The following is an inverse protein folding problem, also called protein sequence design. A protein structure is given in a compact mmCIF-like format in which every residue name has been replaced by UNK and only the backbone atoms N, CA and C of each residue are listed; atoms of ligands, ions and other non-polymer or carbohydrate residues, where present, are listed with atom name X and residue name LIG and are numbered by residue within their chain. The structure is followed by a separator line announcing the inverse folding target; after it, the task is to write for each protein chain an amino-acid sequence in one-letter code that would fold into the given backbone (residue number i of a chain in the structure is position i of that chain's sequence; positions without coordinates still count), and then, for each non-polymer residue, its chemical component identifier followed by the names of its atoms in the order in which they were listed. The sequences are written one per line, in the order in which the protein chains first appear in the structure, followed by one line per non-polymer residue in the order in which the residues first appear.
data_IF_917170560751
#
_entry.id   IF_917170560751
#
_cell.length_a   1.000
_cell.length_b   1.000
_cell.length_c   1.000
_cell.angle_alpha   90.00
_cell.angle_beta   90.00
_cell.angle_gamma   90.00
#
_symmetry.space_group_name_H-M   'P 1'
#
loop_
_entity.id
_entity.type
_entity.pdbx_description
1 polymer ?
#
# COMPACT_ATOMS: atom_id res chain seq x y z
N UNK A 1 -6.19 36.53 -14.18
CA UNK A 1 -4.85 36.33 -13.53
C UNK A 1 -4.82 35.05 -12.68
N UNK A 2 -3.66 34.43 -12.63
CA UNK A 2 -3.39 33.37 -11.67
C UNK A 2 -1.98 33.62 -11.20
N UNK A 3 -1.85 33.98 -9.92
CA UNK A 3 -0.58 34.36 -9.31
C UNK A 3 0.08 33.16 -8.61
N UNK A 4 1.26 33.37 -8.09
CA UNK A 4 2.02 32.28 -7.49
C UNK A 4 2.66 31.37 -8.51
N UNK A 5 3.50 30.45 -8.05
CA UNK A 5 4.31 29.62 -8.94
C UNK A 5 3.47 28.61 -9.70
N UNK A 6 3.81 28.37 -10.97
CA UNK A 6 3.22 27.31 -11.77
C UNK A 6 4.00 26.04 -11.49
N UNK A 7 3.29 24.96 -11.20
CA UNK A 7 3.94 23.70 -10.86
C UNK A 7 4.76 23.13 -12.03
N UNK A 8 5.96 22.67 -11.75
CA UNK A 8 6.74 21.90 -12.73
C UNK A 8 7.15 20.57 -12.07
N UNK A 9 6.93 19.46 -12.76
CA UNK A 9 7.33 18.15 -12.22
C UNK A 9 8.81 18.13 -11.91
N UNK A 10 9.19 17.56 -10.76
CA UNK A 10 10.62 17.38 -10.51
C UNK A 10 11.30 16.57 -11.61
N UNK A 11 12.44 17.07 -12.05
CA UNK A 11 13.17 16.45 -13.10
C UNK A 11 14.06 15.39 -12.46
N UNK A 12 13.52 14.23 -12.13
CA UNK A 12 14.32 13.23 -11.44
C UNK A 12 14.87 12.15 -12.38
N UNK A 13 16.15 11.86 -12.18
CA UNK A 13 16.83 10.91 -13.01
C UNK A 13 16.27 9.52 -12.81
N UNK A 14 16.30 8.73 -13.87
CA UNK A 14 15.77 7.39 -13.85
C UNK A 14 16.68 6.51 -13.04
N UNK A 15 16.09 5.43 -12.54
CA UNK A 15 16.81 4.48 -11.72
C UNK A 15 17.81 3.72 -12.56
N UNK A 16 19.06 3.69 -12.10
CA UNK A 16 20.08 2.86 -12.73
C UNK A 16 20.39 1.75 -11.76
N UNK A 17 20.28 0.50 -12.22
CA UNK A 17 20.71 -0.66 -11.42
C UNK A 17 21.56 -1.58 -12.30
N UNK A 18 22.87 -1.46 -12.19
CA UNK A 18 23.83 -2.22 -13.01
C UNK A 18 23.67 -3.75 -13.00
N UNK A 19 23.17 -4.30 -11.90
CA UNK A 19 22.98 -5.75 -11.78
C UNK A 19 21.94 -6.30 -12.75
N UNK A 20 21.03 -5.46 -13.25
CA UNK A 20 19.99 -5.88 -14.21
C UNK A 20 20.50 -6.41 -15.59
N UNK A 21 21.71 -6.04 -15.99
CA UNK A 21 22.40 -6.62 -17.19
C UNK A 21 22.66 -8.13 -17.05
N UNK A 22 22.82 -8.59 -15.81
CA UNK A 22 23.00 -9.99 -15.45
C UNK A 22 21.94 -10.95 -16.03
N UNK A 23 22.33 -12.22 -16.05
CA UNK A 23 21.60 -13.32 -16.77
C UNK A 23 20.22 -13.73 -16.21
N UNK A 24 20.02 -13.72 -14.88
CA UNK A 24 18.68 -14.07 -14.39
C UNK A 24 17.51 -13.16 -14.80
N UNK A 25 17.79 -12.02 -15.45
CA UNK A 25 16.76 -11.03 -15.79
C UNK A 25 16.58 -10.78 -17.29
N UNK A 26 15.35 -10.41 -17.65
CA UNK A 26 14.96 -10.12 -19.02
C UNK A 26 14.40 -8.69 -19.05
N UNK A 27 15.18 -7.77 -19.64
CA UNK A 27 14.84 -6.33 -19.67
C UNK A 27 13.99 -5.91 -20.85
N UNK A 28 13.74 -6.82 -21.80
CA UNK A 28 13.02 -6.47 -23.03
C UNK A 28 11.53 -6.29 -22.78
N UNK A 29 11.00 -7.02 -21.80
CA UNK A 29 9.61 -6.92 -21.43
C UNK A 29 9.41 -6.99 -19.91
N UNK A 30 8.23 -6.53 -19.49
CA UNK A 30 7.83 -6.50 -18.10
C UNK A 30 6.42 -7.10 -18.03
N UNK A 31 6.19 -8.04 -17.11
CA UNK A 31 4.85 -8.58 -16.88
C UNK A 31 4.18 -7.79 -15.76
N UNK A 32 3.08 -7.12 -16.08
CA UNK A 32 2.29 -6.42 -15.06
C UNK A 32 1.62 -7.40 -14.11
N UNK A 33 1.09 -8.49 -14.66
CA UNK A 33 0.53 -9.60 -13.89
C UNK A 33 1.65 -10.61 -13.58
N UNK A 34 2.67 -10.12 -12.87
CA UNK A 34 3.95 -10.78 -12.64
C UNK A 34 3.84 -12.16 -11.98
N UNK A 35 2.84 -12.29 -11.11
CA UNK A 35 2.57 -13.51 -10.34
C UNK A 35 2.10 -14.70 -11.17
N UNK A 36 1.60 -14.46 -12.38
CA UNK A 36 1.08 -15.53 -13.25
C UNK A 36 2.17 -16.42 -13.84
N UNK A 37 3.41 -15.96 -13.78
CA UNK A 37 4.57 -16.69 -14.28
C UNK A 37 4.91 -17.94 -13.50
N UNK A 38 4.51 -17.95 -12.24
CA UNK A 38 4.57 -19.12 -11.41
C UNK A 38 3.75 -20.30 -11.92
N UNK A 39 2.85 -20.05 -12.88
CA UNK A 39 2.01 -21.07 -13.51
C UNK A 39 1.18 -21.83 -12.49
N UNK A 40 0.73 -21.13 -11.46
CA UNK A 40 0.03 -21.72 -10.34
C UNK A 40 -1.41 -21.21 -10.41
N UNK A 41 -2.36 -22.06 -10.82
CA UNK A 41 -3.72 -21.55 -10.98
C UNK A 41 -4.41 -21.23 -9.65
N UNK A 42 -4.05 -21.95 -8.59
CA UNK A 42 -4.55 -21.68 -7.23
C UNK A 42 -4.22 -20.24 -6.84
N UNK A 43 -2.92 -19.92 -6.89
CA UNK A 43 -2.44 -18.58 -6.59
C UNK A 43 -3.20 -17.50 -7.37
N UNK A 44 -3.39 -17.75 -8.66
CA UNK A 44 -4.11 -16.83 -9.52
C UNK A 44 -5.50 -16.55 -9.02
N UNK A 45 -6.17 -17.60 -8.57
CA UNK A 45 -7.49 -17.49 -7.99
C UNK A 45 -7.47 -16.66 -6.70
N UNK A 46 -6.47 -16.88 -5.87
CA UNK A 46 -6.30 -16.07 -4.66
C UNK A 46 -6.25 -14.57 -4.97
N UNK A 47 -5.47 -14.20 -5.97
CA UNK A 47 -5.26 -12.80 -6.32
C UNK A 47 -6.55 -12.20 -6.86
N UNK A 48 -7.22 -12.95 -7.74
CA UNK A 48 -8.51 -12.52 -8.31
C UNK A 48 -9.53 -12.30 -7.22
N UNK A 49 -9.61 -13.22 -6.28
CA UNK A 49 -10.60 -13.11 -5.22
C UNK A 49 -10.25 -11.97 -4.29
N UNK A 50 -8.95 -11.79 -4.03
CA UNK A 50 -8.46 -10.71 -3.19
C UNK A 50 -8.88 -9.35 -3.70
N UNK A 51 -8.75 -9.13 -5.01
CA UNK A 51 -9.12 -7.85 -5.60
C UNK A 51 -10.62 -7.54 -5.41
N UNK A 52 -11.45 -8.56 -5.41
CA UNK A 52 -12.89 -8.40 -5.11
C UNK A 52 -13.26 -8.20 -3.65
N UNK A 53 -12.61 -8.95 -2.74
CA UNK A 53 -13.06 -9.07 -1.36
C UNK A 53 -12.30 -8.29 -0.31
N UNK A 54 -11.05 -7.97 -0.59
CA UNK A 54 -10.20 -7.28 0.38
C UNK A 54 -10.79 -5.94 0.78
N UNK A 55 -11.00 -5.77 2.08
CA UNK A 55 -11.68 -4.62 2.64
C UNK A 55 -10.81 -3.39 2.70
N UNK A 56 -9.51 -3.55 2.98
CA UNK A 56 -8.57 -2.42 2.91
C UNK A 56 -8.58 -1.79 1.56
N UNK A 57 -8.78 -2.58 0.53
CA UNK A 57 -8.87 -2.06 -0.83
C UNK A 57 -10.17 -1.28 -1.07
N UNK A 58 -11.24 -1.83 -0.50
CA UNK A 58 -12.55 -1.20 -0.53
C UNK A 58 -12.55 0.13 0.24
N UNK A 59 -11.81 0.19 1.34
CA UNK A 59 -11.66 1.43 2.08
C UNK A 59 -11.00 2.48 1.22
N UNK A 60 -9.86 2.14 0.65
CA UNK A 60 -9.10 3.06 -0.17
C UNK A 60 -9.88 3.55 -1.37
N UNK A 61 -10.71 2.71 -1.96
CA UNK A 61 -11.57 3.15 -3.06
C UNK A 61 -12.64 4.15 -2.60
N UNK A 62 -13.19 3.98 -1.40
CA UNK A 62 -14.15 4.98 -0.87
C UNK A 62 -13.46 6.33 -0.61
N UNK A 63 -12.21 6.28 -0.14
CA UNK A 63 -11.41 7.49 0.11
C UNK A 63 -11.09 8.27 -1.16
N UNK A 64 -10.97 7.55 -2.27
CA UNK A 64 -10.84 8.18 -3.59
C UNK A 64 -12.13 8.93 -3.97
N UNK A 65 -13.28 8.28 -3.77
CA UNK A 65 -14.55 8.88 -4.08
C UNK A 65 -14.81 10.11 -3.24
N UNK A 66 -14.42 10.02 -1.96
CA UNK A 66 -14.46 11.16 -1.03
C UNK A 66 -13.60 12.32 -1.51
N UNK A 67 -12.37 12.04 -1.93
CA UNK A 67 -11.49 13.05 -2.47
C UNK A 67 -12.07 13.71 -3.74
N UNK A 68 -12.66 12.91 -4.62
CA UNK A 68 -13.33 13.45 -5.78
C UNK A 68 -14.50 14.34 -5.42
N UNK A 69 -15.29 13.91 -4.44
CA UNK A 69 -16.43 14.71 -3.96
C UNK A 69 -16.00 16.08 -3.44
N UNK A 70 -14.86 16.12 -2.78
CA UNK A 70 -14.32 17.35 -2.25
C UNK A 70 -13.88 18.26 -3.39
N UNK A 71 -13.22 17.69 -4.36
CA UNK A 71 -12.84 18.42 -5.56
C UNK A 71 -14.06 19.01 -6.30
N UNK A 72 -15.14 18.22 -6.41
CA UNK A 72 -16.39 18.68 -7.03
C UNK A 72 -17.01 19.87 -6.33
N UNK A 73 -16.90 19.88 -5.01
CA UNK A 73 -17.40 20.99 -4.19
C UNK A 73 -16.61 22.27 -4.44
N UNK A 74 -15.28 22.13 -4.46
CA UNK A 74 -14.36 23.25 -4.70
C UNK A 74 -14.59 23.78 -6.12
N UNK A 75 -14.76 22.86 -7.06
CA UNK A 75 -15.09 23.22 -8.43
C UNK A 75 -16.27 24.21 -8.55
N UNK A 76 -17.31 24.09 -7.70
CA UNK A 76 -18.46 25.03 -7.75
C UNK A 76 -18.20 26.44 -7.32
N UNK A 77 -17.11 26.66 -6.60
CA UNK A 77 -16.83 27.94 -5.97
C UNK A 77 -16.57 29.03 -6.98
N UNK A 78 -16.29 28.66 -8.24
CA UNK A 78 -16.13 29.64 -9.34
C UNK A 78 -17.43 30.36 -9.63
N UNK A 79 -18.56 29.67 -9.48
CA UNK A 79 -19.84 30.21 -9.89
C UNK A 79 -20.53 30.95 -8.74
N UNK A 80 -21.42 31.92 -9.09
CA UNK A 80 -22.22 32.59 -8.06
C UNK A 80 -23.06 31.59 -7.29
N UNK A 81 -23.35 31.93 -6.03
CA UNK A 81 -24.14 31.09 -5.14
C UNK A 81 -25.49 31.77 -4.97
N UNK A 82 -26.51 31.18 -5.59
CA UNK A 82 -27.88 31.66 -5.54
C UNK A 82 -28.76 30.77 -4.63
N UNK A 83 -29.31 31.38 -3.57
CA UNK A 83 -30.18 30.71 -2.65
C UNK A 83 -31.48 31.51 -2.62
N UNK A 84 -32.57 30.86 -2.21
CA UNK A 84 -33.88 31.53 -2.09
C UNK A 84 -34.16 31.74 -0.63
N UNK A 85 -34.86 32.83 -0.32
CA UNK A 85 -35.16 33.12 1.06
C UNK A 85 -36.42 33.94 1.23
N UNK A 86 -37.08 33.70 2.36
CA UNK A 86 -38.26 34.42 2.79
C UNK A 86 -38.00 34.80 4.24
N UNK A 87 -38.02 36.09 4.55
CA UNK A 87 -37.75 36.54 5.92
C UNK A 87 -38.61 37.72 6.31
N UNK A 88 -38.56 38.07 7.59
CA UNK A 88 -39.24 39.24 8.13
C UNK A 88 -38.41 39.89 9.22
N UNK A 89 -38.66 41.17 9.46
CA UNK A 89 -38.03 41.92 10.53
C UNK A 89 -39.11 42.80 11.11
N UNK A 90 -39.61 42.39 12.27
CA UNK A 90 -40.63 43.08 13.00
C UNK A 90 -40.04 43.60 14.29
N UNK A 91 -40.42 44.81 14.68
CA UNK A 91 -40.03 45.32 15.97
C UNK A 91 -40.71 46.61 16.35
N UNK A 92 -40.35 47.12 17.52
CA UNK A 92 -40.85 48.37 18.01
C UNK A 92 -39.77 48.98 18.87
N UNK A 93 -39.37 50.20 18.53
CA UNK A 93 -38.30 50.90 19.21
C UNK A 93 -38.08 52.29 18.63
N UNK A 94 -37.09 53.00 19.13
CA UNK A 94 -36.71 54.30 18.58
C UNK A 94 -35.99 54.08 17.27
N UNK A 95 -35.98 55.12 16.44
CA UNK A 95 -35.19 55.15 15.20
C UNK A 95 -34.16 56.29 15.31
N UNK A 96 -32.94 55.94 15.79
CA UNK A 96 -31.86 56.94 15.94
C UNK A 96 -31.63 57.66 14.63
N UNK A 97 -31.60 59.00 14.68
CA UNK A 97 -31.49 59.82 13.47
C UNK A 97 -32.83 60.34 13.01
N UNK A 98 -33.85 59.47 13.05
CA UNK A 98 -35.19 59.76 12.53
C UNK A 98 -36.13 60.33 13.61
N UNK A 99 -36.26 59.61 14.72
CA UNK A 99 -37.25 59.98 15.74
C UNK A 99 -36.95 59.35 17.10
N UNK A 100 -37.34 60.06 18.18
CA UNK A 100 -37.18 59.56 19.55
C UNK A 100 -38.42 58.83 20.09
N UNK A 101 -39.52 58.86 19.32
CA UNK A 101 -40.70 58.05 19.59
C UNK A 101 -40.40 56.58 19.35
N UNK A 102 -40.96 55.71 20.18
CA UNK A 102 -40.95 54.28 19.93
C UNK A 102 -41.96 53.99 18.84
N UNK A 103 -41.47 53.52 17.71
CA UNK A 103 -42.27 53.32 16.51
C UNK A 103 -42.23 51.85 16.09
N UNK A 104 -43.27 51.39 15.41
CA UNK A 104 -43.32 50.06 14.83
C UNK A 104 -42.52 49.95 13.53
N UNK A 105 -41.87 48.80 13.36
CA UNK A 105 -41.10 48.47 12.17
C UNK A 105 -41.56 47.14 11.64
N UNK A 106 -41.72 47.08 10.33
CA UNK A 106 -42.18 45.88 9.66
C UNK A 106 -41.63 45.84 8.27
N UNK A 107 -40.92 44.75 7.97
CA UNK A 107 -40.31 44.53 6.69
C UNK A 107 -40.51 43.07 6.33
N UNK A 108 -40.86 42.80 5.06
CA UNK A 108 -41.01 41.44 4.56
C UNK A 108 -40.23 41.26 3.26
N UNK A 109 -39.52 40.14 3.16
CA UNK A 109 -38.69 39.87 1.99
C UNK A 109 -38.93 38.47 1.43
N UNK A 110 -38.95 38.34 0.11
CA UNK A 110 -39.04 37.05 -0.60
C UNK A 110 -38.30 37.14 -1.95
N UNK A 111 -37.23 36.38 -2.11
CA UNK A 111 -36.50 36.43 -3.36
C UNK A 111 -35.27 35.56 -3.37
N UNK A 112 -34.42 35.77 -4.37
CA UNK A 112 -33.16 35.05 -4.54
C UNK A 112 -32.03 35.91 -4.00
N UNK A 113 -31.20 35.33 -3.17
CA UNK A 113 -29.98 35.97 -2.73
C UNK A 113 -28.90 35.39 -3.59
N UNK A 114 -27.94 36.22 -4.00
CA UNK A 114 -26.77 35.69 -4.67
C UNK A 114 -25.50 36.28 -4.10
N UNK A 115 -24.44 35.48 -4.15
CA UNK A 115 -23.12 35.83 -3.60
C UNK A 115 -22.03 35.21 -4.50
N UNK A 116 -20.96 35.96 -4.74
CA UNK A 116 -19.97 35.53 -5.73
C UNK A 116 -18.64 36.25 -5.60
N UNK A 117 -17.60 35.48 -5.25
CA UNK A 117 -16.20 35.94 -5.38
C UNK A 117 -15.74 35.73 -6.84
N UNK A 118 -15.47 36.82 -7.57
CA UNK A 118 -14.84 36.75 -8.91
C UNK A 118 -13.37 36.33 -8.70
N UNK A 119 -12.92 35.31 -9.40
CA UNK A 119 -11.63 34.72 -9.12
C UNK A 119 -10.55 35.48 -9.88
N UNK A 120 -10.40 36.75 -9.54
CA UNK A 120 -9.64 37.67 -10.36
C UNK A 120 -8.16 37.34 -10.39
N UNK A 121 -7.64 36.87 -9.25
CA UNK A 121 -6.23 36.52 -9.11
C UNK A 121 -5.98 35.04 -8.94
N UNK A 122 -7.03 34.23 -9.13
CA UNK A 122 -6.90 32.77 -9.27
C UNK A 122 -6.83 32.01 -7.99
N UNK A 123 -7.31 32.58 -6.90
CA UNK A 123 -7.36 31.88 -5.62
C UNK A 123 -8.21 30.60 -5.70
N UNK A 124 -9.42 30.74 -6.22
CA UNK A 124 -10.29 29.58 -6.36
C UNK A 124 -9.74 28.57 -7.38
N UNK A 125 -9.13 29.09 -8.46
CA UNK A 125 -8.55 28.25 -9.50
C UNK A 125 -7.40 27.42 -8.92
N UNK A 126 -6.58 28.05 -8.07
CA UNK A 126 -5.50 27.36 -7.36
C UNK A 126 -6.02 26.38 -6.31
N UNK A 127 -7.15 26.66 -5.68
CA UNK A 127 -7.79 25.64 -4.83
C UNK A 127 -8.19 24.41 -5.62
N UNK A 128 -8.82 24.62 -6.77
CA UNK A 128 -9.31 23.52 -7.55
C UNK A 128 -8.13 22.70 -8.07
N UNK A 129 -7.09 23.42 -8.50
CA UNK A 129 -5.83 22.79 -8.93
C UNK A 129 -5.21 21.91 -7.82
N UNK A 130 -5.22 22.41 -6.59
CA UNK A 130 -4.80 21.64 -5.40
C UNK A 130 -5.67 20.40 -5.20
N UNK A 131 -6.98 20.63 -5.20
CA UNK A 131 -7.94 19.61 -4.88
C UNK A 131 -7.93 18.50 -5.92
N UNK A 132 -7.78 18.86 -7.20
CA UNK A 132 -7.55 17.89 -8.28
C UNK A 132 -6.28 17.04 -8.07
N UNK A 133 -5.19 17.68 -7.65
CA UNK A 133 -3.94 16.95 -7.38
C UNK A 133 -4.13 15.93 -6.26
N UNK A 134 -4.82 16.31 -5.19
CA UNK A 134 -5.08 15.41 -4.05
C UNK A 134 -5.98 14.27 -4.47
N UNK A 135 -6.92 14.57 -5.34
CA UNK A 135 -7.82 13.55 -5.90
C UNK A 135 -7.01 12.48 -6.62
N UNK A 136 -6.07 12.92 -7.45
CA UNK A 136 -5.13 12.03 -8.14
C UNK A 136 -4.19 11.30 -7.17
N UNK A 137 -3.77 11.98 -6.10
CA UNK A 137 -3.00 11.34 -5.04
C UNK A 137 -3.74 10.19 -4.38
N UNK A 138 -5.06 10.35 -4.15
CA UNK A 138 -5.85 9.28 -3.54
C UNK A 138 -5.98 8.06 -4.47
N UNK A 139 -6.03 8.32 -5.78
CA UNK A 139 -6.04 7.25 -6.76
C UNK A 139 -4.72 6.45 -6.76
N UNK A 140 -3.61 7.17 -6.67
CA UNK A 140 -2.28 6.55 -6.58
C UNK A 140 -2.13 5.76 -5.27
N UNK A 141 -2.68 6.24 -4.18
CA UNK A 141 -2.73 5.46 -2.93
C UNK A 141 -3.46 4.13 -3.13
N UNK A 142 -4.61 4.16 -3.78
CA UNK A 142 -5.40 2.95 -4.08
C UNK A 142 -4.54 1.94 -4.87
N UNK A 143 -3.81 2.44 -5.85
CA UNK A 143 -2.96 1.59 -6.69
C UNK A 143 -1.75 1.03 -5.97
N UNK A 144 -1.13 1.85 -5.14
CA UNK A 144 -0.02 1.41 -4.29
C UNK A 144 -0.45 0.31 -3.30
N UNK A 145 -1.61 0.49 -2.69
CA UNK A 145 -2.16 -0.52 -1.80
C UNK A 145 -2.42 -1.82 -2.54
N UNK A 146 -2.76 -1.71 -3.81
CA UNK A 146 -2.98 -2.90 -4.61
C UNK A 146 -1.69 -3.69 -4.85
N UNK A 147 -0.64 -2.95 -5.17
CA UNK A 147 0.72 -3.49 -5.31
C UNK A 147 1.17 -4.19 -4.01
N UNK A 148 0.92 -3.53 -2.89
CA UNK A 148 1.32 -4.04 -1.59
C UNK A 148 0.54 -5.31 -1.23
N UNK A 149 -0.76 -5.20 -1.36
CA UNK A 149 -1.66 -6.31 -1.13
C UNK A 149 -1.29 -7.55 -1.92
N UNK A 150 -1.11 -7.40 -3.22
CA UNK A 150 -0.77 -8.55 -4.06
C UNK A 150 0.54 -9.16 -3.60
N UNK A 151 1.55 -8.32 -3.36
CA UNK A 151 2.86 -8.79 -2.84
C UNK A 151 2.69 -9.50 -1.53
N UNK A 152 1.94 -8.93 -0.60
CA UNK A 152 1.73 -9.59 0.70
C UNK A 152 1.06 -10.93 0.53
N UNK A 153 0.09 -11.01 -0.39
CA UNK A 153 -0.68 -12.23 -0.63
C UNK A 153 0.17 -13.31 -1.26
N UNK A 154 0.91 -12.94 -2.30
CA UNK A 154 1.80 -13.90 -2.98
C UNK A 154 2.91 -14.37 -2.01
N UNK A 155 3.50 -13.44 -1.29
CA UNK A 155 4.49 -13.73 -0.28
C UNK A 155 3.97 -14.70 0.78
N UNK A 156 2.77 -14.45 1.29
CA UNK A 156 2.17 -15.31 2.29
C UNK A 156 1.88 -16.69 1.76
N UNK A 157 1.39 -16.78 0.53
CA UNK A 157 1.15 -18.08 -0.10
C UNK A 157 2.42 -18.91 -0.19
N UNK A 158 3.53 -18.26 -0.52
CA UNK A 158 4.84 -18.91 -0.54
C UNK A 158 5.30 -19.41 0.80
N UNK A 159 4.94 -18.70 1.87
CA UNK A 159 5.31 -19.13 3.20
C UNK A 159 4.48 -20.34 3.60
N UNK A 160 3.22 -20.38 3.20
CA UNK A 160 2.42 -21.56 3.42
C UNK A 160 3.02 -22.80 2.74
N UNK A 161 3.48 -22.64 1.50
CA UNK A 161 4.01 -23.78 0.74
C UNK A 161 5.31 -24.25 1.36
N UNK A 162 6.15 -23.29 1.76
CA UNK A 162 7.36 -23.55 2.55
C UNK A 162 7.14 -24.34 3.84
N UNK A 163 6.12 -23.99 4.59
CA UNK A 163 5.80 -24.71 5.82
C UNK A 163 5.37 -26.14 5.50
N UNK A 164 4.52 -26.31 4.49
CA UNK A 164 4.10 -27.62 4.02
C UNK A 164 5.31 -28.44 3.55
N UNK A 165 6.21 -27.82 2.79
CA UNK A 165 7.41 -28.48 2.29
C UNK A 165 8.27 -28.95 3.45
N UNK A 166 8.54 -28.04 4.37
CA UNK A 166 9.36 -28.33 5.52
C UNK A 166 8.71 -29.38 6.42
N UNK A 167 7.39 -29.40 6.49
CA UNK A 167 6.68 -30.42 7.26
C UNK A 167 6.99 -31.79 6.73
N UNK A 168 6.88 -31.94 5.41
CA UNK A 168 7.06 -33.24 4.79
C UNK A 168 8.50 -33.71 4.95
N UNK A 169 9.45 -32.78 4.79
CA UNK A 169 10.86 -33.05 5.05
C UNK A 169 11.06 -33.60 6.49
N UNK A 170 10.54 -32.88 7.47
CA UNK A 170 10.58 -33.34 8.86
C UNK A 170 9.97 -34.75 9.07
N UNK A 171 8.81 -34.98 8.46
CA UNK A 171 8.14 -36.27 8.51
C UNK A 171 8.96 -37.42 7.87
N UNK A 172 9.60 -37.10 6.75
CA UNK A 172 10.47 -38.02 6.01
C UNK A 172 11.74 -38.36 6.81
N UNK A 173 12.40 -37.34 7.30
CA UNK A 173 13.53 -37.53 8.19
C UNK A 173 13.16 -38.21 9.51
N UNK A 174 11.94 -37.98 9.98
CA UNK A 174 11.44 -38.69 11.17
C UNK A 174 11.38 -40.20 10.93
N UNK A 175 11.04 -40.62 9.72
CA UNK A 175 10.93 -42.03 9.42
C UNK A 175 12.31 -42.68 9.36
N UNK A 176 13.30 -42.01 8.77
CA UNK A 176 14.70 -42.48 8.87
C UNK A 176 15.09 -42.70 10.34
N UNK A 177 14.75 -41.73 11.18
CA UNK A 177 15.11 -41.75 12.59
C UNK A 177 14.29 -42.71 13.44
N UNK A 178 13.21 -43.24 12.90
CA UNK A 178 12.46 -44.36 13.51
C UNK A 178 13.10 -45.67 13.11
N UNK A 179 13.46 -45.78 11.84
CA UNK A 179 14.14 -46.96 11.33
C UNK A 179 15.47 -47.13 12.05
N UNK A 180 16.22 -46.04 12.10
CA UNK A 180 17.48 -45.99 12.83
C UNK A 180 17.30 -46.30 14.32
N UNK A 181 16.26 -45.78 14.93
CA UNK A 181 15.92 -46.10 16.31
C UNK A 181 15.53 -47.59 16.48
N UNK A 182 14.79 -48.12 15.52
CA UNK A 182 14.43 -49.54 15.53
C UNK A 182 15.70 -50.38 15.49
N UNK A 183 16.64 -49.98 14.63
CA UNK A 183 17.90 -50.68 14.45
C UNK A 183 18.73 -50.72 15.73
N UNK A 184 18.93 -49.57 16.36
CA UNK A 184 19.63 -49.50 17.66
C UNK A 184 18.94 -50.36 18.75
N UNK A 185 17.62 -50.46 18.68
CA UNK A 185 16.84 -51.24 19.61
C UNK A 185 17.10 -52.73 19.38
N UNK A 186 17.22 -53.12 18.10
CA UNK A 186 17.54 -54.51 17.73
C UNK A 186 18.94 -54.94 18.16
N UNK A 187 19.91 -54.03 18.08
CA UNK A 187 21.30 -54.33 18.44
C UNK A 187 21.54 -54.48 19.93
N UNK A 188 20.78 -53.79 20.77
CA UNK A 188 20.89 -53.99 22.22
C UNK A 188 20.21 -55.33 22.59
N UNK A 189 19.08 -55.63 21.96
CA UNK A 189 18.36 -56.89 22.20
C UNK A 189 19.09 -58.15 21.67
N UNK A 190 20.02 -57.98 20.74
CA UNK A 190 20.91 -59.07 20.29
C UNK A 190 22.17 -59.21 21.15
N UNK A 191 22.35 -58.36 22.16
CA UNK A 191 23.52 -58.43 23.06
C UNK A 191 24.78 -57.66 22.64
N UNK A 192 24.83 -57.14 21.41
CA UNK A 192 26.05 -56.52 20.83
C UNK A 192 26.17 -54.99 20.96
N UNK A 193 25.04 -54.28 21.03
CA UNK A 193 24.99 -52.81 21.08
C UNK A 193 25.04 -52.21 22.48
N UNK A 194 24.25 -51.17 22.72
CA UNK A 194 24.16 -50.51 24.06
C UNK A 194 22.93 -49.60 24.17
N UNK A 195 22.42 -49.45 25.39
CA UNK A 195 21.27 -48.57 25.65
C UNK A 195 21.53 -47.09 25.34
N UNK A 196 22.77 -46.66 25.58
CA UNK A 196 23.20 -45.29 25.29
C UNK A 196 22.79 -44.87 23.88
N UNK A 197 22.95 -45.80 22.94
CA UNK A 197 22.56 -45.56 21.56
C UNK A 197 21.04 -45.39 21.42
N UNK A 198 20.27 -46.25 22.07
CA UNK A 198 18.81 -46.17 22.02
C UNK A 198 18.30 -44.82 22.55
N UNK A 199 18.86 -44.38 23.69
CA UNK A 199 18.48 -43.11 24.30
C UNK A 199 18.75 -41.91 23.37
N UNK A 200 19.96 -41.83 22.85
CA UNK A 200 20.33 -40.79 21.89
C UNK A 200 19.40 -40.82 20.69
N UNK A 201 19.05 -42.01 20.23
CA UNK A 201 18.19 -42.17 19.07
C UNK A 201 16.79 -41.68 19.38
N UNK A 202 16.29 -42.00 20.59
CA UNK A 202 14.93 -41.59 20.99
C UNK A 202 14.86 -40.07 21.24
N UNK A 203 15.91 -39.50 21.84
CA UNK A 203 16.05 -38.06 21.98
C UNK A 203 15.94 -37.34 20.64
N UNK A 204 16.78 -37.70 19.70
CA UNK A 204 16.80 -37.11 18.35
C UNK A 204 15.46 -37.28 17.62
N UNK A 205 14.83 -38.42 17.82
CA UNK A 205 13.52 -38.70 17.27
C UNK A 205 12.45 -37.74 17.83
N UNK A 206 12.54 -37.45 19.13
CA UNK A 206 11.63 -36.53 19.78
C UNK A 206 11.81 -35.09 19.30
N UNK A 207 13.05 -34.72 19.04
CA UNK A 207 13.39 -33.38 18.58
C UNK A 207 12.77 -33.10 17.24
N UNK A 208 12.91 -34.06 16.33
CA UNK A 208 12.35 -33.93 15.01
C UNK A 208 10.83 -33.90 15.09
N UNK A 209 10.26 -34.70 16.00
CA UNK A 209 8.82 -34.71 16.21
C UNK A 209 8.27 -33.36 16.73
N UNK A 210 9.09 -32.65 17.51
CA UNK A 210 8.69 -31.34 18.04
C UNK A 210 8.57 -30.28 16.94
N UNK A 211 9.36 -30.40 15.87
CA UNK A 211 9.28 -29.42 14.79
C UNK A 211 7.98 -29.49 13.96
N UNK A 212 7.33 -30.66 13.91
CA UNK A 212 6.18 -30.87 13.03
C UNK A 212 4.95 -30.02 13.43
N UNK A 213 4.55 -30.03 14.71
CA UNK A 213 3.46 -29.11 15.10
C UNK A 213 3.81 -27.63 14.87
N UNK A 214 5.08 -27.27 15.06
CA UNK A 214 5.50 -25.90 14.88
C UNK A 214 5.35 -25.48 13.42
N UNK A 215 5.80 -26.31 12.50
CA UNK A 215 5.65 -26.04 11.07
C UNK A 215 4.16 -25.99 10.68
N UNK A 216 3.36 -26.87 11.30
CA UNK A 216 1.91 -26.90 11.10
C UNK A 216 1.26 -25.64 11.62
N UNK A 217 1.78 -25.14 12.73
CA UNK A 217 1.32 -23.90 13.30
C UNK A 217 1.57 -22.70 12.37
N UNK A 218 2.78 -22.61 11.82
CA UNK A 218 3.11 -21.56 10.84
C UNK A 218 2.18 -21.58 9.64
N UNK A 219 1.93 -22.77 9.14
CA UNK A 219 1.06 -22.99 7.98
C UNK A 219 -0.34 -22.48 8.23
N UNK A 220 -0.84 -22.76 9.43
CA UNK A 220 -2.19 -22.40 9.77
C UNK A 220 -2.27 -20.85 9.92
N UNK A 221 -1.21 -20.23 10.43
CA UNK A 221 -1.16 -18.76 10.50
C UNK A 221 -1.15 -18.14 9.12
N UNK A 222 -0.40 -18.74 8.20
CA UNK A 222 -0.41 -18.29 6.81
C UNK A 222 -1.80 -18.44 6.12
N UNK A 223 -2.52 -19.54 6.36
CA UNK A 223 -3.89 -19.68 5.88
C UNK A 223 -4.81 -18.57 6.40
N UNK A 224 -4.64 -18.22 7.69
CA UNK A 224 -5.48 -17.22 8.32
C UNK A 224 -5.19 -15.85 7.73
N UNK A 225 -3.92 -15.56 7.48
CA UNK A 225 -3.51 -14.32 6.83
C UNK A 225 -4.14 -14.22 5.45
N UNK A 226 -3.98 -15.28 4.68
CA UNK A 226 -4.45 -15.32 3.30
C UNK A 226 -5.94 -15.03 3.26
N UNK A 227 -6.68 -15.64 4.18
CA UNK A 227 -8.14 -15.48 4.25
C UNK A 227 -8.54 -14.02 4.50
N UNK A 228 -7.91 -13.36 5.48
CA UNK A 228 -8.16 -11.95 5.74
C UNK A 228 -7.81 -11.08 4.53
N UNK A 229 -6.73 -11.42 3.83
CA UNK A 229 -6.37 -10.68 2.63
C UNK A 229 -7.37 -10.85 1.52
N UNK A 230 -8.06 -11.99 1.48
CA UNK A 230 -9.10 -12.22 0.47
C UNK A 230 -10.43 -11.55 0.81
N UNK A 231 -10.60 -11.13 2.07
CA UNK A 231 -11.87 -10.62 2.56
C UNK A 231 -12.80 -11.72 3.06
N UNK A 232 -12.21 -12.80 3.58
CA UNK A 232 -12.98 -13.95 4.01
C UNK A 232 -12.64 -14.33 5.45
N UNK A 233 -13.57 -15.03 6.10
CA UNK A 233 -13.37 -15.57 7.42
C UNK A 233 -12.53 -16.85 7.28
N UNK A 234 -11.75 -17.25 8.31
CA UNK A 234 -10.79 -18.37 8.15
C UNK A 234 -11.45 -19.74 7.86
N UNK A 235 -12.44 -20.06 8.68
CA UNK A 235 -13.51 -21.04 8.40
C UNK A 235 -14.12 -21.10 6.98
N UNK A 236 -14.24 -19.96 6.29
CA UNK A 236 -15.03 -19.84 5.03
C UNK A 236 -14.20 -19.68 3.76
N UNK A 237 -12.97 -20.14 3.79
CA UNK A 237 -12.02 -19.87 2.72
C UNK A 237 -12.35 -20.71 1.50
N UNK A 238 -12.67 -20.04 0.38
CA UNK A 238 -13.20 -20.75 -0.81
C UNK A 238 -12.12 -21.40 -1.68
N UNK A 239 -10.85 -21.10 -1.45
CA UNK A 239 -9.76 -21.71 -2.20
C UNK A 239 -9.14 -22.87 -1.42
N UNK A 240 -9.06 -24.03 -2.09
CA UNK A 240 -8.42 -25.21 -1.51
C UNK A 240 -6.91 -25.00 -1.49
N UNK A 241 -6.33 -25.09 -0.29
CA UNK A 241 -4.90 -24.91 -0.10
C UNK A 241 -4.21 -26.20 0.40
N UNK A 242 -4.60 -27.34 -0.17
CA UNK A 242 -3.95 -28.63 0.13
C UNK A 242 -2.51 -28.57 -0.35
N UNK A 243 -1.60 -29.30 0.33
CA UNK A 243 -0.20 -29.27 -0.09
C UNK A 243 0.01 -29.51 -1.60
N UNK A 244 0.61 -28.52 -2.24
CA UNK A 244 1.20 -28.62 -3.57
C UNK A 244 2.60 -28.05 -3.47
N UNK A 245 3.39 -28.23 -4.53
CA UNK A 245 4.79 -27.77 -4.53
C UNK A 245 4.91 -26.26 -4.53
N UNK A 246 6.12 -25.79 -4.20
CA UNK A 246 6.47 -24.37 -4.20
C UNK A 246 6.66 -23.94 -5.65
N UNK A 247 5.98 -22.85 -6.06
CA UNK A 247 6.17 -22.39 -7.44
C UNK A 247 7.58 -21.87 -7.78
N UNK A 248 8.03 -22.12 -9.00
CA UNK A 248 9.31 -21.60 -9.47
C UNK A 248 9.12 -20.93 -10.83
N UNK A 249 10.10 -20.12 -11.20
CA UNK A 249 10.18 -19.55 -12.53
C UNK A 249 11.51 -20.00 -13.16
N UNK A 250 11.45 -20.92 -14.12
CA UNK A 250 12.64 -21.38 -14.84
C UNK A 250 13.18 -20.30 -15.80
N UNK A 251 12.29 -19.51 -16.41
CA UNK A 251 12.67 -18.43 -17.32
C UNK A 251 13.38 -17.32 -16.60
N UNK A 252 14.14 -16.50 -17.33
CA UNK A 252 14.65 -15.25 -16.77
C UNK A 252 13.45 -14.36 -16.48
N UNK A 253 13.56 -13.56 -15.42
CA UNK A 253 12.47 -12.69 -14.96
C UNK A 253 12.23 -11.50 -15.88
N UNK A 254 11.02 -11.38 -16.43
CA UNK A 254 10.67 -10.16 -17.17
C UNK A 254 10.51 -8.95 -16.24
N UNK A 255 11.58 -8.17 -16.14
CA UNK A 255 11.62 -6.99 -15.30
C UNK A 255 11.55 -5.67 -16.05
N UNK A 256 11.70 -5.67 -17.37
CA UNK A 256 11.69 -4.44 -18.15
C UNK A 256 12.92 -3.57 -17.88
N UNK A 257 12.88 -2.34 -18.40
CA UNK A 257 13.90 -1.37 -18.09
C UNK A 257 13.72 -0.91 -16.63
N UNK A 258 14.76 -1.05 -15.78
CA UNK A 258 14.63 -0.59 -14.39
C UNK A 258 14.51 0.93 -14.25
N UNK A 259 14.98 1.71 -15.22
CA UNK A 259 14.74 3.16 -15.29
C UNK A 259 13.27 3.55 -15.21
N UNK A 260 12.42 2.69 -15.77
CA UNK A 260 10.98 2.86 -15.74
C UNK A 260 10.36 2.80 -14.34
N UNK A 261 11.04 2.21 -13.35
CA UNK A 261 10.35 1.87 -12.11
C UNK A 261 9.75 3.06 -11.37
N UNK A 262 10.47 4.19 -11.31
CA UNK A 262 9.94 5.39 -10.63
C UNK A 262 8.64 5.92 -11.27
N UNK A 263 8.57 5.81 -12.60
CA UNK A 263 7.39 6.18 -13.34
C UNK A 263 6.25 5.18 -13.20
N UNK A 264 6.54 3.92 -12.91
CA UNK A 264 5.52 2.89 -12.72
C UNK A 264 4.93 2.84 -11.30
N UNK A 265 5.79 3.04 -10.30
CA UNK A 265 5.43 3.02 -8.88
C UNK A 265 4.41 4.11 -8.44
N UNK A 266 3.19 3.69 -8.00
CA UNK A 266 2.18 4.65 -7.57
C UNK A 266 2.50 5.43 -6.30
N UNK A 267 3.34 4.88 -5.43
CA UNK A 267 3.73 5.65 -4.24
C UNK A 267 4.48 6.93 -4.61
N UNK A 268 5.28 6.83 -5.66
CA UNK A 268 6.07 7.94 -6.16
C UNK A 268 5.14 8.96 -6.78
N UNK A 269 4.18 8.47 -7.53
CA UNK A 269 3.21 9.33 -8.17
C UNK A 269 2.41 10.09 -7.11
N UNK A 270 1.96 9.36 -6.07
CA UNK A 270 1.16 9.96 -4.98
C UNK A 270 1.89 11.12 -4.26
N UNK A 271 3.19 10.92 -4.02
CA UNK A 271 4.05 11.93 -3.41
C UNK A 271 4.25 13.13 -4.33
N UNK A 272 4.39 12.86 -5.62
CA UNK A 272 4.50 13.91 -6.62
C UNK A 272 3.19 14.77 -6.69
N UNK A 273 2.04 14.10 -6.61
CA UNK A 273 0.75 14.79 -6.67
C UNK A 273 0.49 15.60 -5.39
N UNK A 274 1.00 15.13 -4.26
CA UNK A 274 0.97 15.93 -3.04
C UNK A 274 1.88 17.13 -3.15
N UNK A 275 3.02 16.97 -3.80
CA UNK A 275 3.89 18.11 -4.08
C UNK A 275 3.18 19.16 -4.98
N UNK A 276 2.42 18.68 -5.97
CA UNK A 276 1.64 19.55 -6.86
C UNK A 276 0.54 20.28 -6.11
N UNK A 277 -0.13 19.54 -5.23
CA UNK A 277 -1.16 20.14 -4.38
C UNK A 277 -0.59 21.25 -3.53
N UNK A 278 0.54 20.98 -2.90
CA UNK A 278 1.13 21.98 -2.01
C UNK A 278 1.66 23.14 -2.81
N UNK A 279 2.22 22.90 -3.98
CA UNK A 279 2.61 23.99 -4.86
C UNK A 279 1.42 24.90 -5.23
N UNK A 280 0.29 24.31 -5.59
CA UNK A 280 -0.92 25.08 -5.84
C UNK A 280 -1.35 25.89 -4.58
N UNK A 281 -1.22 25.28 -3.39
CA UNK A 281 -1.54 25.96 -2.14
C UNK A 281 -0.71 27.24 -1.91
N UNK A 282 0.47 27.32 -2.50
CA UNK A 282 1.29 28.57 -2.46
C UNK A 282 0.58 29.68 -3.25
N UNK A 283 0.03 29.28 -4.41
CA UNK A 283 -0.80 30.19 -5.20
C UNK A 283 -1.99 30.76 -4.42
N UNK A 284 -2.69 29.86 -3.72
CA UNK A 284 -3.84 30.25 -2.92
C UNK A 284 -3.41 31.32 -1.92
N UNK A 285 -2.31 31.06 -1.22
CA UNK A 285 -1.77 32.01 -0.24
C UNK A 285 -1.26 33.28 -0.89
N UNK A 286 -0.64 33.18 -2.07
CA UNK A 286 -0.19 34.35 -2.82
C UNK A 286 -1.34 35.25 -3.28
N UNK A 287 -2.47 34.67 -3.65
CA UNK A 287 -3.60 35.46 -4.12
C UNK A 287 -4.10 36.49 -3.10
N UNK A 288 -3.96 36.16 -1.81
CA UNK A 288 -4.42 37.01 -0.72
C UNK A 288 -3.55 38.27 -0.55
N UNK A 289 -2.40 38.32 -1.22
CA UNK A 289 -1.65 39.59 -1.38
C UNK A 289 -2.37 40.61 -2.23
N UNK A 290 -3.33 40.14 -3.05
CA UNK A 290 -3.98 40.95 -4.09
C UNK A 290 -5.43 41.24 -3.70
N UNK A 291 -6.08 42.24 -4.33
CA UNK A 291 -7.46 42.54 -3.95
C UNK A 291 -8.46 41.40 -4.17
N UNK A 292 -9.57 41.46 -3.47
CA UNK A 292 -10.63 40.48 -3.55
C UNK A 292 -11.88 41.21 -4.06
N UNK A 293 -12.43 40.74 -5.17
CA UNK A 293 -13.63 41.29 -5.79
C UNK A 293 -14.78 40.34 -5.59
N UNK A 294 -15.91 40.89 -5.16
CA UNK A 294 -17.12 40.11 -4.87
C UNK A 294 -18.36 40.89 -5.29
N UNK A 295 -19.44 40.16 -5.52
CA UNK A 295 -20.66 40.74 -6.03
C UNK A 295 -21.84 40.06 -5.40
N UNK A 296 -22.62 40.79 -4.61
CA UNK A 296 -23.84 40.24 -4.02
C UNK A 296 -25.03 40.84 -4.73
N UNK A 297 -26.15 40.14 -4.65
CA UNK A 297 -27.40 40.65 -5.21
C UNK A 297 -28.64 40.12 -4.52
N UNK A 298 -29.77 40.76 -4.77
CA UNK A 298 -31.07 40.23 -4.33
C UNK A 298 -32.07 40.45 -5.45
N UNK A 299 -32.87 39.44 -5.78
CA UNK A 299 -33.93 39.63 -6.74
C UNK A 299 -35.24 39.05 -6.19
N UNK A 300 -36.26 39.88 -6.04
CA UNK A 300 -37.55 39.36 -5.64
C UNK A 300 -38.56 40.41 -5.26
N UNK A 301 -39.02 40.34 -4.01
CA UNK A 301 -40.06 41.22 -3.49
C UNK A 301 -39.68 41.77 -2.11
N UNK A 302 -40.10 43.01 -1.85
CA UNK A 302 -39.85 43.70 -0.57
C UNK A 302 -41.00 44.66 -0.26
N UNK A 303 -41.56 44.56 0.95
CA UNK A 303 -42.66 45.43 1.38
C UNK A 303 -42.81 45.54 2.86
N UNK A 304 -43.47 46.60 3.27
CA UNK A 304 -43.85 46.80 4.66
C UNK A 304 -45.11 46.06 5.09
N UNK A 305 -45.92 45.67 4.10
CA UNK A 305 -47.14 44.90 4.32
C UNK A 305 -47.13 43.57 3.56
N UNK A 306 -47.27 42.47 4.31
CA UNK A 306 -47.12 41.13 3.79
C UNK A 306 -48.02 40.76 2.64
N UNK A 307 -49.25 41.28 2.67
CA UNK A 307 -50.21 41.02 1.61
C UNK A 307 -49.65 41.46 0.24
N UNK A 308 -48.78 42.48 0.25
CA UNK A 308 -48.12 42.91 -0.98
C UNK A 308 -46.99 42.02 -1.54
N UNK A 309 -46.39 41.14 -0.74
CA UNK A 309 -45.35 40.21 -1.25
C UNK A 309 -45.92 39.37 -2.38
N UNK A 310 -45.17 39.28 -3.48
CA UNK A 310 -45.61 38.61 -4.69
C UNK A 310 -46.20 39.55 -5.72
N UNK A 311 -46.65 40.73 -5.32
CA UNK A 311 -47.19 41.70 -6.26
C UNK A 311 -46.06 42.50 -6.92
N UNK A 312 -46.39 43.14 -8.03
CA UNK A 312 -45.42 43.91 -8.81
C UNK A 312 -45.13 45.28 -8.16
N UNK A 313 -46.05 45.75 -7.31
CA UNK A 313 -45.85 47.01 -6.53
C UNK A 313 -44.77 46.85 -5.44
N UNK A 314 -44.52 45.58 -5.08
CA UNK A 314 -43.49 45.17 -4.13
C UNK A 314 -42.26 44.47 -4.78
N UNK A 315 -42.07 44.62 -6.10
CA UNK A 315 -40.87 44.11 -6.77
C UNK A 315 -39.63 44.82 -6.22
N UNK A 316 -38.54 44.07 -6.14
CA UNK A 316 -37.32 44.61 -5.60
C UNK A 316 -36.11 43.87 -6.15
N UNK A 317 -35.03 44.63 -6.39
CA UNK A 317 -33.75 44.10 -6.80
C UNK A 317 -32.65 44.97 -6.23
N UNK A 318 -31.52 44.36 -6.00
CA UNK A 318 -30.41 44.99 -5.37
C UNK A 318 -29.11 44.43 -5.95
N UNK A 319 -28.10 45.28 -6.10
CA UNK A 319 -26.76 44.83 -6.57
C UNK A 319 -25.72 45.43 -5.64
N UNK A 320 -24.71 44.64 -5.29
CA UNK A 320 -23.72 45.07 -4.31
C UNK A 320 -22.31 44.66 -4.65
N UNK A 321 -21.67 45.34 -5.60
CA UNK A 321 -20.29 45.03 -5.93
C UNK A 321 -19.34 45.56 -4.87
N UNK A 322 -18.27 44.81 -4.62
CA UNK A 322 -17.30 45.16 -3.62
C UNK A 322 -15.87 44.70 -4.02
N UNK A 323 -14.87 45.54 -3.73
CA UNK A 323 -13.48 45.14 -3.84
C UNK A 323 -12.82 45.51 -2.52
N UNK A 324 -12.06 44.56 -1.97
CA UNK A 324 -11.33 44.74 -0.72
C UNK A 324 -9.87 44.33 -0.85
N UNK A 325 -9.01 45.09 -0.19
CA UNK A 325 -7.58 44.86 -0.20
C UNK A 325 -7.06 44.99 1.22
N UNK A 326 -6.29 43.99 1.67
CA UNK A 326 -5.51 44.10 2.94
C UNK A 326 -4.43 45.20 2.82
N UNK A 327 -4.79 46.44 3.18
CA UNK A 327 -3.91 47.63 3.09
C UNK A 327 -2.74 47.56 4.06
N UNK A 328 -3.00 47.08 5.27
CA UNK A 328 -1.96 46.97 6.31
C UNK A 328 -1.78 45.56 6.87
N UNK A 329 -2.78 44.67 6.72
CA UNK A 329 -2.71 43.32 7.28
C UNK A 329 -2.06 42.32 6.30
N UNK A 330 -1.05 42.79 5.56
CA UNK A 330 -0.18 41.90 4.81
C UNK A 330 0.68 41.04 5.73
N UNK A 331 0.87 41.47 6.98
CA UNK A 331 1.64 40.70 7.95
C UNK A 331 1.13 39.28 8.14
N UNK A 332 -0.18 39.18 8.35
CA UNK A 332 -0.84 37.89 8.47
C UNK A 332 -0.87 37.13 7.14
N UNK A 333 -1.16 37.84 6.06
CA UNK A 333 -1.15 37.22 4.74
C UNK A 333 0.23 36.68 4.36
N UNK A 334 1.28 37.44 4.66
CA UNK A 334 2.67 37.03 4.42
C UNK A 334 3.14 35.92 5.36
N UNK A 335 2.54 35.84 6.55
CA UNK A 335 2.79 34.74 7.46
C UNK A 335 2.23 33.46 6.86
N UNK A 336 0.97 33.50 6.45
CA UNK A 336 0.36 32.35 5.78
C UNK A 336 1.11 31.92 4.52
N UNK A 337 1.69 32.89 3.82
CA UNK A 337 2.48 32.63 2.62
C UNK A 337 3.76 31.90 2.99
N UNK A 338 4.43 32.39 4.03
CA UNK A 338 5.63 31.70 4.52
C UNK A 338 5.32 30.25 4.96
N UNK A 339 4.15 30.03 5.56
CA UNK A 339 3.73 28.69 5.91
C UNK A 339 3.44 27.83 4.71
N UNK A 340 2.77 28.40 3.73
CA UNK A 340 2.51 27.68 2.49
C UNK A 340 3.83 27.25 1.83
N UNK A 341 4.80 28.17 1.72
CA UNK A 341 6.10 27.82 1.12
C UNK A 341 6.84 26.71 1.89
N UNK A 342 6.75 26.73 3.21
CA UNK A 342 7.37 25.69 4.04
C UNK A 342 6.71 24.32 3.78
N UNK A 343 5.39 24.27 3.67
CA UNK A 343 4.70 23.04 3.39
C UNK A 343 5.10 22.48 2.03
N UNK A 344 5.24 23.36 1.06
CA UNK A 344 5.74 22.97 -0.27
C UNK A 344 7.15 22.38 -0.18
N UNK A 345 8.04 23.03 0.55
CA UNK A 345 9.38 22.45 0.81
C UNK A 345 9.29 21.06 1.49
N UNK A 346 8.35 20.91 2.43
CA UNK A 346 8.21 19.66 3.11
C UNK A 346 7.80 18.63 2.06
N UNK A 347 6.71 18.92 1.36
CA UNK A 347 6.22 18.02 0.30
C UNK A 347 7.32 17.64 -0.71
N UNK A 348 8.24 18.58 -1.04
CA UNK A 348 9.35 18.27 -1.94
C UNK A 348 10.36 17.31 -1.30
N UNK A 349 10.72 17.57 -0.05
CA UNK A 349 11.63 16.67 0.67
C UNK A 349 11.00 15.29 0.86
N UNK A 350 9.70 15.28 1.18
CA UNK A 350 8.94 14.04 1.27
C UNK A 350 8.99 13.23 -0.03
N UNK A 351 8.78 13.94 -1.13
CA UNK A 351 8.78 13.31 -2.44
C UNK A 351 10.15 12.68 -2.70
N UNK A 352 11.20 13.45 -2.42
CA UNK A 352 12.55 12.93 -2.58
C UNK A 352 12.86 11.71 -1.70
N UNK A 353 12.41 11.71 -0.43
CA UNK A 353 12.53 10.51 0.42
C UNK A 353 11.86 9.27 -0.19
N UNK A 354 10.66 9.45 -0.75
CA UNK A 354 9.95 8.34 -1.38
C UNK A 354 10.73 7.81 -2.54
N UNK A 355 11.32 8.70 -3.31
CA UNK A 355 12.19 8.30 -4.42
C UNK A 355 13.37 7.50 -3.90
N UNK A 356 13.97 7.97 -2.82
CA UNK A 356 15.12 7.29 -2.25
C UNK A 356 14.78 5.93 -1.68
N UNK A 357 13.71 5.84 -0.91
CA UNK A 357 13.25 4.55 -0.40
C UNK A 357 12.90 3.58 -1.52
N UNK A 358 12.36 4.07 -2.62
CA UNK A 358 12.02 3.19 -3.74
C UNK A 358 13.28 2.59 -4.32
N UNK A 359 14.30 3.41 -4.48
CA UNK A 359 15.57 2.97 -5.01
C UNK A 359 16.29 2.06 -4.03
N UNK A 360 16.09 2.30 -2.73
CA UNK A 360 16.59 1.43 -1.67
C UNK A 360 15.91 0.05 -1.73
N UNK A 361 14.58 0.01 -1.70
CA UNK A 361 13.83 -1.24 -1.79
C UNK A 361 14.26 -2.05 -3.00
N UNK A 362 14.45 -1.32 -4.10
CA UNK A 362 14.74 -1.86 -5.40
C UNK A 362 16.14 -2.44 -5.44
N UNK A 363 17.09 -1.65 -4.96
CA UNK A 363 18.46 -2.09 -4.82
C UNK A 363 18.54 -3.34 -3.98
N UNK A 364 17.93 -3.29 -2.80
CA UNK A 364 17.76 -4.44 -1.87
C UNK A 364 17.21 -5.73 -2.49
N UNK A 365 16.17 -5.62 -3.31
CA UNK A 365 15.49 -6.81 -3.84
C UNK A 365 16.35 -7.57 -4.84
N UNK A 366 17.03 -6.82 -5.71
CA UNK A 366 17.89 -7.41 -6.75
C UNK A 366 19.15 -7.99 -6.11
N UNK A 367 19.81 -7.14 -5.34
CA UNK A 367 20.93 -7.52 -4.51
C UNK A 367 20.71 -8.84 -3.74
N UNK A 368 19.55 -8.98 -3.09
CA UNK A 368 19.20 -10.22 -2.35
C UNK A 368 18.93 -11.42 -3.28
N UNK A 369 18.15 -11.19 -4.33
CA UNK A 369 17.85 -12.27 -5.27
C UNK A 369 19.12 -12.93 -5.84
N UNK A 370 20.06 -12.11 -6.30
CA UNK A 370 21.33 -12.62 -6.80
C UNK A 370 22.04 -13.49 -5.79
N UNK A 371 22.14 -13.00 -4.56
CA UNK A 371 22.83 -13.69 -3.48
C UNK A 371 22.07 -14.95 -3.04
N UNK A 372 20.75 -14.87 -3.04
CA UNK A 372 19.93 -16.04 -2.73
C UNK A 372 20.01 -17.18 -3.73
N UNK A 373 20.33 -16.88 -4.99
CA UNK A 373 20.60 -17.93 -5.98
C UNK A 373 21.91 -18.66 -5.66
N UNK A 374 22.97 -17.87 -5.48
CA UNK A 374 24.28 -18.38 -5.13
C UNK A 374 24.21 -19.31 -3.92
N UNK A 375 23.63 -18.80 -2.84
CA UNK A 375 23.46 -19.56 -1.62
C UNK A 375 22.77 -20.89 -1.89
N UNK A 376 21.73 -20.87 -2.73
CA UNK A 376 20.97 -22.09 -3.01
C UNK A 376 21.79 -23.19 -3.71
N UNK A 377 22.73 -22.78 -4.57
CA UNK A 377 23.60 -23.71 -5.28
C UNK A 377 24.37 -24.60 -4.30
N UNK A 378 25.07 -23.95 -3.37
CA UNK A 378 25.87 -24.68 -2.41
C UNK A 378 24.99 -25.42 -1.39
N UNK A 379 23.86 -24.86 -1.00
CA UNK A 379 22.94 -25.59 -0.11
C UNK A 379 22.37 -26.87 -0.72
N UNK A 380 22.15 -26.88 -2.03
CA UNK A 380 21.70 -28.09 -2.74
C UNK A 380 22.77 -29.18 -2.67
N UNK A 381 24.04 -28.76 -2.78
CA UNK A 381 25.17 -29.67 -2.66
C UNK A 381 25.32 -30.23 -1.24
N UNK A 382 25.01 -29.42 -0.24
CA UNK A 382 25.06 -29.88 1.12
C UNK A 382 24.03 -30.98 1.33
N UNK A 383 22.83 -30.76 0.82
CA UNK A 383 21.76 -31.75 0.91
C UNK A 383 22.14 -33.08 0.25
N UNK A 384 22.80 -33.01 -0.91
CA UNK A 384 23.25 -34.21 -1.63
C UNK A 384 24.29 -34.99 -0.82
N UNK A 385 25.35 -34.29 -0.45
CA UNK A 385 26.39 -34.88 0.36
C UNK A 385 25.86 -35.49 1.66
N UNK A 386 24.95 -34.79 2.32
CA UNK A 386 24.42 -35.21 3.61
C UNK A 386 23.57 -36.45 3.51
N UNK A 387 22.76 -36.55 2.45
CA UNK A 387 22.00 -37.78 2.18
C UNK A 387 22.93 -38.97 1.94
N UNK A 388 23.99 -38.73 1.16
CA UNK A 388 24.99 -39.76 0.89
C UNK A 388 25.69 -40.20 2.17
N UNK A 389 26.16 -39.23 2.96
CA UNK A 389 26.84 -39.54 4.22
C UNK A 389 25.92 -40.27 5.18
N UNK A 390 24.64 -39.89 5.21
CA UNK A 390 23.70 -40.51 6.14
C UNK A 390 23.50 -41.98 5.81
N UNK A 391 23.36 -42.29 4.53
CA UNK A 391 23.15 -43.66 4.06
C UNK A 391 24.39 -44.57 4.19
N UNK A 392 25.58 -43.99 4.10
CA UNK A 392 26.85 -44.69 4.34
C UNK A 392 26.98 -45.10 5.79
N UNK A 393 26.77 -44.13 6.68
CA UNK A 393 26.87 -44.33 8.13
C UNK A 393 25.84 -45.34 8.62
N UNK A 394 24.67 -45.33 7.96
CA UNK A 394 23.62 -46.29 8.26
C UNK A 394 24.13 -47.72 7.99
N UNK A 395 24.71 -47.91 6.80
CA UNK A 395 25.32 -49.18 6.39
C UNK A 395 26.38 -49.63 7.39
N UNK A 396 27.32 -48.74 7.65
CA UNK A 396 28.44 -49.03 8.54
C UNK A 396 28.05 -49.17 10.01
N UNK A 397 26.90 -48.64 10.41
CA UNK A 397 26.37 -48.92 11.75
C UNK A 397 25.75 -50.31 11.84
N UNK A 398 25.00 -50.70 10.80
CA UNK A 398 24.37 -52.03 10.71
C UNK A 398 25.40 -53.15 10.72
N UNK A 399 26.53 -52.94 10.05
CA UNK A 399 27.63 -53.88 10.01
C UNK A 399 28.52 -53.85 11.29
N UNK A 400 28.13 -53.07 12.32
CA UNK A 400 28.92 -52.94 13.55
C UNK A 400 30.30 -52.28 13.40
N UNK A 401 30.56 -51.69 12.22
CA UNK A 401 31.91 -51.19 11.83
C UNK A 401 32.12 -49.66 12.10
N UNK A 402 31.14 -49.02 12.76
CA UNK A 402 31.32 -47.69 13.37
C UNK A 402 30.31 -47.52 14.52
N UNK A 403 30.63 -46.67 15.48
CA UNK A 403 29.69 -46.32 16.57
C UNK A 403 28.51 -45.43 16.11
N UNK A 404 27.41 -45.50 16.87
CA UNK A 404 26.19 -44.73 16.61
C UNK A 404 26.34 -43.21 16.37
N UNK A 405 27.17 -42.52 17.17
CA UNK A 405 27.31 -41.08 17.01
C UNK A 405 27.56 -40.69 15.55
N UNK A 406 28.36 -41.49 14.84
CA UNK A 406 28.61 -41.25 13.42
C UNK A 406 27.32 -41.21 12.61
N UNK A 407 26.41 -42.12 12.91
CA UNK A 407 25.08 -42.16 12.29
C UNK A 407 24.14 -41.10 12.86
N UNK A 408 24.25 -40.82 14.16
CA UNK A 408 23.44 -39.77 14.81
C UNK A 408 23.72 -38.42 14.18
N UNK A 409 25.00 -38.08 14.13
CA UNK A 409 25.42 -36.80 13.59
C UNK A 409 25.14 -36.69 12.09
N UNK A 410 25.24 -37.79 11.37
CA UNK A 410 24.94 -37.78 9.94
C UNK A 410 23.46 -37.54 9.67
N UNK A 411 22.57 -38.08 10.51
CA UNK A 411 21.12 -37.85 10.45
C UNK A 411 20.74 -36.43 10.82
N UNK A 412 21.49 -35.87 11.75
CA UNK A 412 21.28 -34.49 12.19
C UNK A 412 21.61 -33.51 11.06
N UNK A 413 22.79 -33.69 10.47
CA UNK A 413 23.23 -32.87 9.33
C UNK A 413 22.38 -33.05 8.06
N UNK A 414 21.75 -34.22 7.90
CA UNK A 414 20.83 -34.44 6.77
C UNK A 414 19.58 -33.59 6.94
N UNK A 415 19.00 -33.65 8.13
CA UNK A 415 17.80 -32.87 8.45
C UNK A 415 18.07 -31.37 8.23
N UNK A 416 19.11 -30.83 8.88
CA UNK A 416 19.34 -29.39 8.80
C UNK A 416 19.69 -28.92 7.39
N UNK A 417 20.36 -29.75 6.60
CA UNK A 417 20.68 -29.40 5.21
C UNK A 417 19.42 -29.29 4.35
N UNK A 418 18.60 -30.32 4.44
CA UNK A 418 17.33 -30.36 3.71
C UNK A 418 16.42 -29.21 4.10
N UNK A 419 16.33 -28.98 5.41
CA UNK A 419 15.55 -27.90 5.95
C UNK A 419 16.09 -26.53 5.61
N UNK A 420 17.40 -26.34 5.70
CA UNK A 420 17.99 -25.06 5.29
C UNK A 420 17.74 -24.79 3.82
N UNK A 421 17.73 -25.86 3.01
CA UNK A 421 17.51 -25.74 1.57
C UNK A 421 16.08 -25.32 1.25
N UNK A 422 15.12 -25.89 1.97
CA UNK A 422 13.73 -25.53 1.80
C UNK A 422 13.51 -24.05 2.16
N UNK A 423 14.10 -23.61 3.27
CA UNK A 423 14.06 -22.20 3.66
C UNK A 423 14.65 -21.29 2.59
N UNK A 424 15.76 -21.71 2.00
CA UNK A 424 16.42 -20.94 0.94
C UNK A 424 15.59 -20.87 -0.33
N UNK A 425 14.84 -21.93 -0.63
CA UNK A 425 13.97 -21.94 -1.81
C UNK A 425 12.82 -20.96 -1.62
N UNK A 426 12.29 -20.95 -0.41
CA UNK A 426 11.22 -20.04 -0.05
C UNK A 426 11.72 -18.60 -0.18
N UNK A 427 12.93 -18.37 0.32
CA UNK A 427 13.54 -17.07 0.25
C UNK A 427 13.77 -16.60 -1.18
N UNK A 428 14.12 -17.50 -2.09
CA UNK A 428 14.13 -17.17 -3.52
C UNK A 428 12.77 -16.66 -3.97
N UNK A 429 11.73 -17.40 -3.63
CA UNK A 429 10.36 -17.06 -4.03
C UNK A 429 9.97 -15.69 -3.48
N UNK A 430 10.24 -15.47 -2.22
CA UNK A 430 9.96 -14.20 -1.60
C UNK A 430 10.75 -13.04 -2.23
N UNK A 431 11.98 -13.31 -2.64
CA UNK A 431 12.80 -12.33 -3.33
C UNK A 431 12.28 -11.93 -4.70
N UNK A 432 11.61 -12.85 -5.38
CA UNK A 432 10.90 -12.53 -6.64
C UNK A 432 9.74 -11.57 -6.35
N UNK A 433 9.07 -11.82 -5.22
CA UNK A 433 7.94 -11.03 -4.79
C UNK A 433 8.44 -9.64 -4.43
N UNK A 434 9.52 -9.60 -3.66
CA UNK A 434 10.15 -8.32 -3.32
C UNK A 434 10.50 -7.51 -4.58
N UNK A 435 11.08 -8.16 -5.57
CA UNK A 435 11.47 -7.50 -6.81
C UNK A 435 10.31 -6.80 -7.47
N UNK A 436 9.21 -7.51 -7.71
CA UNK A 436 8.10 -6.96 -8.48
C UNK A 436 7.34 -5.92 -7.68
N UNK A 437 7.32 -6.10 -6.36
CA UNK A 437 6.82 -5.07 -5.46
C UNK A 437 7.59 -3.78 -5.66
N UNK A 438 8.92 -3.87 -5.71
CA UNK A 438 9.77 -2.68 -5.80
C UNK A 438 9.66 -2.00 -7.15
N UNK A 439 9.30 -2.76 -8.19
CA UNK A 439 9.13 -2.20 -9.53
C UNK A 439 7.73 -1.64 -9.80
N UNK A 440 6.79 -1.87 -8.87
CA UNK A 440 5.45 -1.29 -8.99
C UNK A 440 4.50 -2.04 -9.90
N UNK A 441 4.49 -3.37 -9.78
CA UNK A 441 3.66 -4.23 -10.63
C UNK A 441 2.38 -4.71 -9.98
N UNK A 442 1.34 -4.84 -10.80
CA UNK A 442 0.09 -5.48 -10.37
C UNK A 442 -1.10 -4.56 -10.28
N UNK A 443 -0.89 -3.24 -10.39
CA UNK A 443 -2.00 -2.27 -10.38
C UNK A 443 -2.64 -1.99 -11.76
N UNK A 444 -2.02 -2.48 -12.84
CA UNK A 444 -2.47 -2.16 -14.21
C UNK A 444 -3.40 -3.25 -14.77
#
# INVERSE_FOLDING_TARGET
CTVGPDYRTPDTAAAKIDATASKPYDRSRFESLWWKQFDDPTLNQLVEQSLSGNRDLRVAFARLRAARALRDDVANDRFPVVTSRASADIGKGQQPGVTEDRVNSERYDLGLDSAWELDLFGRIRRQLESSDALSEAAEADLQQLQVSLIAELVDAYGQLRGAQLREKIALSNLENQKESRQLTEQLRDAGVGAELDVLRADARLAATAASVPQLQAEAERARHRIATLLGQRPEELTVDLSPRDLPAITKALPIGDPGELLRRRPDIRAAERRLAASTADVGVATADLFPRVSLSGFLGFTAGRGSQIGSSAARAWSVGPSISWAAFDLGSVRARLRGAKADADAALASYEQQVLLALEESANAFSDYGKRQERLVSLVRQSEASRAAAQQAAIRYREGTTDFLVLLDAEREQLSAEDAQAQAEVELYRGIVAIYRSLGGGWQPSAGSHHHHHH
#
